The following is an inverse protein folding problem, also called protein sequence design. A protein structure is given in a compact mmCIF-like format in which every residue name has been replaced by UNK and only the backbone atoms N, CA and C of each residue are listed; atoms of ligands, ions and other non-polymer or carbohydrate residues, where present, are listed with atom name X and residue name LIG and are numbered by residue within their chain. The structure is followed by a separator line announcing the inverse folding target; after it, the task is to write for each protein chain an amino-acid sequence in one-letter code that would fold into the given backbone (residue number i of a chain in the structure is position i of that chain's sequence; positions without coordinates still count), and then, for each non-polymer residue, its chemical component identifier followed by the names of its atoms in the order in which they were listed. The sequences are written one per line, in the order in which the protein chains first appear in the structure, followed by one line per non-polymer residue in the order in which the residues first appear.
data_IF_331545698489
#
_entry.id   IF_331545698489
#
_cell.length_a   1.000
_cell.length_b   1.000
_cell.length_c   1.000
_cell.angle_alpha   90.00
_cell.angle_beta   90.00
_cell.angle_gamma   90.00
#
_symmetry.space_group_name_H-M   'P 1'
#
loop_
_entity.id
_entity.type
_entity.pdbx_description
1 polymer ?
#
# COMPACT_ATOMS: atom_id res chain seq x y z
N UNK A 1 -17.11 -14.32 -0.50
CA UNK A 1 -16.53 -15.40 0.25
C UNK A 1 -14.63 -15.83 0.36
N UNK A 2 -14.33 -15.88 1.34
CA UNK A 2 -12.84 -15.50 1.12
C UNK A 2 -11.66 -16.79 0.19
N UNK A 3 -11.19 -16.83 -0.63
CA UNK A 3 -10.11 -17.81 -1.24
C UNK A 3 -9.26 -17.41 -0.56
N UNK A 4 -8.69 -18.62 0.17
CA UNK A 4 -7.68 -18.49 0.63
C UNK A 4 -6.72 -19.43 -0.07
N UNK A 5 -5.30 -19.41 -0.60
CA UNK A 5 -4.91 -19.79 -1.73
C UNK A 5 -3.23 -20.17 -0.74
N UNK A 6 -3.32 -20.91 -0.01
CA UNK A 6 -2.19 -21.33 0.33
C UNK A 6 -2.02 -23.26 0.70
N UNK A 7 -1.03 -23.10 -0.62
CA UNK A 7 0.01 -24.12 -0.52
C UNK A 7 1.28 -24.26 -1.45
N UNK A 8 2.17 -23.64 -1.67
CA UNK A 8 3.68 -24.08 -2.11
C UNK A 8 3.31 -25.72 -2.41
N UNK A 9 3.59 -26.57 -3.27
CA UNK A 9 4.75 -27.60 -3.73
C UNK A 9 5.34 -27.67 -4.80
N UNK A 10 6.67 -27.17 -3.96
CA UNK A 10 7.65 -27.78 -4.97
C UNK A 10 7.87 -29.42 -5.05
N UNK A 11 8.24 -29.45 -6.56
CA UNK A 11 8.62 -30.98 -6.80
C UNK A 11 10.21 -31.08 -7.32
N UNK A 12 10.96 -31.96 -6.96
CA UNK A 12 12.17 -32.15 -6.92
C UNK A 12 12.52 -32.64 -8.30
N UNK A 13 13.22 -32.02 -9.09
CA UNK A 13 14.01 -32.89 -10.40
C UNK A 13 14.76 -33.37 -9.76
N UNK A 14 14.95 -34.84 -10.10
CA UNK A 14 16.01 -35.76 -9.59
C UNK A 14 16.07 -36.13 -11.75
N UNK A 15 17.56 -36.07 -11.64
CA UNK A 15 17.87 -36.99 -13.06
C UNK A 15 17.57 -37.37 -14.02
N UNK A 16 18.27 -36.74 -15.18
CA UNK A 16 17.85 -36.70 -16.84
C UNK A 16 18.09 -38.23 -17.04
N UNK A 17 16.94 -38.05 -17.93
CA UNK A 17 17.40 -38.69 -19.26
C UNK A 17 15.66 -38.48 -20.28
N UNK A 18 15.41 -38.16 -20.92
CA UNK A 18 14.46 -37.57 -21.81
C UNK A 18 13.19 -37.92 -21.53
N UNK A 19 12.08 -37.14 -21.87
CA UNK A 19 11.02 -37.14 -22.92
C UNK A 19 10.33 -36.09 -22.84
N UNK A 20 10.22 -35.17 -23.94
CA UNK A 20 9.64 -34.05 -24.02
C UNK A 20 8.42 -34.00 -24.44
N UNK A 21 7.50 -33.62 -23.52
CA UNK A 21 5.85 -33.63 -23.72
C UNK A 21 5.66 -32.14 -23.56
N UNK A 22 5.26 -31.52 -24.84
CA UNK A 22 4.08 -30.79 -25.24
C UNK A 22 3.06 -30.89 -24.45
N UNK A 23 2.55 -30.08 -23.18
CA UNK A 23 0.82 -30.14 -23.02
C UNK A 23 0.41 -29.08 -23.37
N UNK A 24 -0.03 -28.65 -24.15
CA UNK A 24 -0.67 -27.19 -24.77
C UNK A 24 -2.27 -28.16 -24.31
N UNK A 25 -3.24 -27.25 -23.64
CA UNK A 25 -4.59 -27.63 -23.46
C UNK A 25 -4.73 -27.31 -21.94
N UNK A 26 -5.83 -25.97 -21.77
CA UNK A 26 -6.81 -25.73 -22.49
C UNK A 26 -7.48 -24.18 -21.89
N UNK A 27 -7.85 -23.68 -23.07
CA UNK A 27 -8.48 -22.57 -22.46
C UNK A 27 -10.05 -22.84 -22.45
N UNK A 28 -10.97 -22.40 -21.86
CA UNK A 28 -12.25 -22.24 -21.92
C UNK A 28 -12.91 -22.26 -20.95
N UNK A 29 -14.28 -21.83 -20.70
CA UNK A 29 -14.77 -20.49 -20.86
C UNK A 29 -15.98 -19.94 -20.00
N UNK A 30 -16.34 -18.69 -19.69
CA UNK A 30 -17.37 -17.69 -19.16
C UNK A 30 -18.34 -18.68 -19.01
N UNK A 31 -19.16 -18.67 -17.27
CA UNK A 31 -20.29 -18.71 -17.46
C UNK A 31 -20.86 -17.17 -16.41
N UNK A 32 -21.25 -16.62 -17.00
CA UNK A 32 -22.24 -15.78 -17.16
C UNK A 32 -23.80 -16.26 -16.10
N UNK A 33 -23.33 -16.05 -14.75
CA UNK A 33 -24.39 -16.04 -14.23
C UNK A 33 -25.58 -14.57 -14.44
N UNK A 34 -26.39 -14.62 -14.76
CA UNK A 34 -27.47 -13.70 -15.67
C UNK A 34 -28.50 -13.58 -14.05
N UNK A 35 -28.26 -11.99 -13.34
CA UNK A 35 -29.01 -11.88 -12.19
C UNK A 35 -29.70 -11.28 -12.37
N UNK A 36 -31.40 -11.01 -12.78
CA UNK A 36 -32.52 -10.09 -12.85
C UNK A 36 -32.39 -9.01 -12.22
N UNK A 37 -32.11 -8.10 -13.25
CA UNK A 37 -32.30 -6.58 -12.49
C UNK A 37 -34.36 -6.23 -12.88
N UNK A 38 -34.86 -5.87 -11.17
CA UNK A 38 -35.75 -5.62 -10.99
C UNK A 38 -35.38 -4.09 -11.01
N UNK A 39 -35.64 -2.88 -11.99
CA UNK A 39 -35.51 -1.45 -12.13
C UNK A 39 -36.50 -0.77 -11.31
N UNK A 40 -36.22 -0.19 -10.15
CA UNK A 40 -36.73 1.07 -9.22
C UNK A 40 -35.88 2.32 -9.47
N UNK A 41 -36.74 3.21 -10.45
CA UNK A 41 -36.16 4.08 -10.38
C UNK A 41 -35.91 5.29 -9.30
N UNK A 42 -35.12 5.50 -8.46
CA UNK A 42 -35.62 6.73 -7.60
C UNK A 42 -34.27 7.47 -8.32
N UNK A 43 -34.60 8.57 -8.88
CA UNK A 43 -33.94 9.89 -9.53
C UNK A 43 -33.65 10.41 -8.03
N UNK A 44 -32.32 9.64 -7.04
CA UNK A 44 -31.28 10.37 -6.62
C UNK A 44 -30.46 11.02 -7.21
N UNK A 45 -30.21 12.55 -7.17
CA UNK A 45 -29.05 13.06 -7.95
C UNK A 45 -27.79 12.91 -6.95
N UNK A 46 -27.20 11.86 -7.89
CA UNK A 46 -25.64 11.22 -7.55
C UNK A 46 -24.93 12.44 -7.19
N UNK A 47 -24.78 12.86 -6.66
CA UNK A 47 -23.21 13.99 -6.24
C UNK A 47 -22.11 12.80 -6.12
N UNK A 48 -22.07 12.59 -7.73
CA UNK A 48 -20.54 11.94 -7.68
C UNK A 48 -19.55 12.84 -6.69
N UNK A 49 -19.19 11.85 -5.68
CA UNK A 49 -17.99 12.16 -4.50
C UNK A 49 -16.52 12.73 -5.43
N UNK A 50 -16.19 13.64 -5.68
CA UNK A 50 -15.14 13.91 -6.22
C UNK A 50 -13.81 12.21 -5.90
N UNK A 51 -13.72 12.20 -7.05
CA UNK A 51 -12.62 10.94 -6.83
C UNK A 51 -11.63 11.11 -6.37
N UNK A 52 -11.63 11.20 -5.06
CA UNK A 52 -9.94 11.42 -4.39
C UNK A 52 -9.36 10.42 -4.78
N UNK A 53 -8.09 10.55 -5.05
CA UNK A 53 -7.16 8.99 -4.91
C UNK A 53 -6.83 8.70 -3.38
N UNK A 54 -8.06 7.62 -3.65
CA UNK A 54 -7.67 6.77 -2.01
C UNK A 54 -6.50 6.18 -1.79
N UNK A 55 -5.63 6.16 -0.70
CA UNK A 55 -4.51 5.04 -0.41
C UNK A 55 -4.60 4.19 0.41
N UNK A 56 -5.21 3.05 -0.23
CA UNK A 56 -5.93 1.75 0.39
C UNK A 56 -4.76 1.34 1.74
N UNK A 57 -3.30 1.06 1.79
CA UNK A 57 -2.15 1.08 2.52
C UNK A 57 -2.58 1.95 3.58
N UNK A 58 -2.33 3.01 3.06
CA UNK A 58 -2.73 3.88 4.14
C UNK A 58 -3.65 4.21 5.31
N UNK A 59 -5.05 3.61 4.81
CA UNK A 59 -6.16 3.69 5.68
C UNK A 59 -6.08 2.48 6.45
N UNK A 60 -5.26 1.42 5.63
CA UNK A 60 -5.29 -0.49 6.56
C UNK A 60 -4.45 0.35 7.65
N UNK A 61 -3.31 1.12 7.60
CA UNK A 61 -2.30 1.68 8.68
C UNK A 61 -2.90 2.34 9.25
N UNK A 62 -3.59 3.60 9.04
CA UNK A 62 -4.70 4.03 10.10
C UNK A 62 -5.66 2.88 10.90
N UNK A 63 -6.08 1.53 10.62
CA UNK A 63 -6.79 0.78 11.46
C UNK A 63 -5.99 0.07 12.45
N UNK A 64 -4.63 0.56 12.49
CA UNK A 64 -3.82 -0.78 13.06
C UNK A 64 -3.80 0.72 14.90
N UNK A 65 -3.64 0.03 15.73
CA UNK A 65 -3.56 0.41 17.09
C UNK A 65 -1.95 1.49 16.61
N UNK A 66 -2.44 2.81 17.85
CA UNK A 66 -1.07 3.35 17.70
C UNK A 66 -0.15 3.33 17.75
N UNK A 67 -0.16 2.45 19.14
CA UNK A 67 1.20 1.70 19.76
C UNK A 67 1.94 0.90 18.45
N UNK A 68 0.82 0.36 17.33
CA UNK A 68 1.45 -0.80 16.51
C UNK A 68 2.28 0.17 14.70
N UNK A 69 1.77 1.40 15.08
CA UNK A 69 1.68 1.88 13.49
C UNK A 69 3.73 2.46 13.84
N UNK A 70 4.16 2.62 14.76
CA UNK A 70 5.65 2.18 14.15
C UNK A 70 6.45 1.22 13.99
N UNK A 71 5.80 -0.07 14.59
CA UNK A 71 6.55 -1.01 14.07
C UNK A 71 6.12 -1.23 12.37
N UNK A 72 4.88 -1.03 12.14
CA UNK A 72 4.88 -1.81 10.09
C UNK A 72 5.73 -0.54 9.66
N UNK A 73 5.94 0.97 10.12
CA UNK A 73 6.80 1.74 9.82
C UNK A 73 8.17 1.82 9.24
N UNK A 74 8.52 0.63 10.74
CA UNK A 74 9.84 0.88 11.26
C UNK A 74 10.39 -0.25 10.50
N UNK A 75 9.66 -1.30 9.72
CA UNK A 75 9.91 -3.05 9.32
C UNK A 75 9.84 -2.18 7.72
N UNK A 76 9.36 -1.26 7.22
CA UNK A 76 9.52 -0.90 5.73
C UNK A 76 11.03 0.46 5.21
N UNK A 77 11.62 0.56 6.54
CA UNK A 77 12.71 1.42 5.95
C UNK A 77 14.15 0.60 6.03
N UNK A 78 14.07 -1.01 5.76
CA UNK A 78 15.23 -1.59 5.53
C UNK A 78 16.20 -1.25 5.85
N UNK A 79 16.39 -0.79 7.25
CA UNK A 79 17.58 -0.08 8.16
C UNK A 79 17.91 -0.97 9.26
N UNK A 80 17.28 -1.83 9.86
CA UNK A 80 17.35 -2.49 10.63
C UNK A 80 16.58 -1.31 11.97
N UNK A 81 15.60 -0.63 11.13
CA UNK A 81 14.69 -0.16 12.22
C UNK A 81 13.57 -0.38 12.46
N UNK A 82 13.58 -0.92 13.99
CA UNK A 82 12.68 -0.58 15.03
C UNK A 82 12.09 0.41 15.63
N UNK A 83 10.65 0.93 14.96
CA UNK A 83 10.27 1.54 15.13
C UNK A 83 9.60 2.03 16.82
N UNK A 84 8.98 3.20 17.33
CA UNK A 84 9.30 3.60 18.72
C UNK A 84 8.03 4.65 18.87
N UNK A 85 8.07 5.44 17.89
CA UNK A 85 7.01 6.96 17.72
C UNK A 85 7.45 6.88 16.04
N UNK A 86 5.70 7.19 15.52
CA UNK A 86 5.17 7.40 14.10
C UNK A 86 4.36 8.93 13.72
N UNK A 87 4.78 9.32 13.07
CA UNK A 87 3.25 10.69 13.19
C UNK A 87 2.87 10.53 11.48
N UNK A 88 2.16 11.36 11.59
CA UNK A 88 1.26 11.16 10.17
C UNK A 88 1.22 12.61 9.87
N UNK A 89 1.97 12.74 8.74
CA UNK A 89 2.53 13.96 8.27
C UNK A 89 1.11 14.95 6.95
N UNK A 90 0.83 13.74 6.54
CA UNK A 90 -0.78 14.42 5.61
C UNK A 90 -0.45 13.35 4.52
N UNK A 91 -1.51 13.77 3.84
CA UNK A 91 -1.98 13.29 2.22
C UNK A 91 -0.98 14.57 1.55
N UNK A 92 -0.50 14.21 0.25
CA UNK A 92 -0.59 14.77 -1.12
C UNK A 92 -1.61 15.13 -1.76
N UNK A 93 -1.78 16.54 -2.10
CA UNK A 93 -3.10 17.07 -2.76
C UNK A 93 -3.03 16.99 -3.94
N UNK A 94 -1.82 17.39 -4.42
CA UNK A 94 -1.62 17.82 -6.05
C UNK A 94 -0.25 16.96 -6.77
N UNK A 95 -0.49 17.46 -8.02
CA UNK A 95 1.12 16.92 -9.05
C UNK A 95 1.31 15.77 -8.52
N UNK A 96 2.78 15.42 -8.35
CA UNK A 96 3.58 14.29 -7.72
C UNK A 96 3.05 13.30 -6.63
N UNK A 97 2.72 13.79 -5.69
CA UNK A 97 2.50 14.09 -4.59
C UNK A 97 1.01 13.06 -4.14
N UNK A 98 0.39 13.54 -5.38
CA UNK A 98 -1.29 13.41 -5.42
C UNK A 98 -2.14 12.00 -5.03
N UNK A 99 -1.98 11.98 -3.67
CA UNK A 99 -2.79 10.67 -2.61
C UNK A 99 -1.18 9.97 -1.98
N UNK A 100 0.22 10.74 -1.96
CA UNK A 100 0.84 10.03 -1.54
C UNK A 100 0.98 10.06 0.11
N UNK A 101 0.89 8.85 0.88
CA UNK A 101 0.57 9.51 2.89
C UNK A 101 1.87 9.62 3.21
N UNK A 102 2.27 10.82 3.81
CA UNK A 102 3.54 10.69 4.33
C UNK A 102 3.72 10.81 5.32
N UNK A 103 4.56 9.75 6.68
CA UNK A 103 4.62 9.62 7.78
C UNK A 103 6.24 9.82 8.35
N UNK A 104 6.05 9.90 9.69
CA UNK A 104 7.45 9.94 10.18
C UNK A 104 7.47 8.86 11.16
N UNK A 105 9.04 8.22 11.23
CA UNK A 105 9.00 7.25 12.20
C UNK A 105 10.46 7.67 12.50
N UNK A 106 10.63 7.45 14.21
CA UNK A 106 11.77 7.66 15.01
C UNK A 106 12.18 5.62 15.29
N UNK A 107 13.20 5.31 15.01
CA UNK A 107 13.24 4.22 15.68
C UNK A 107 14.17 4.37 16.69
N UNK A 108 14.15 2.66 17.67
CA UNK A 108 14.34 2.69 19.05
C UNK A 108 16.68 3.42 19.22
N UNK A 109 16.68 3.17 18.17
CA UNK A 109 18.54 4.03 18.30
C UNK A 109 18.23 5.65 18.09
N UNK A 110 17.16 5.84 18.17
CA UNK A 110 16.80 7.39 17.71
C UNK A 110 17.18 7.87 15.98
N UNK A 111 17.55 7.21 15.34
CA UNK A 111 17.50 7.41 14.05
C UNK A 111 16.00 7.75 13.26
N UNK A 112 15.65 9.04 12.55
CA UNK A 112 14.45 9.01 11.90
C UNK A 112 14.30 9.03 10.79
N UNK A 113 13.29 8.65 10.21
CA UNK A 113 13.16 8.68 8.65
C UNK A 113 11.73 9.10 8.32
N UNK A 114 11.39 9.73 6.94
CA UNK A 114 10.14 10.52 6.25
C UNK A 114 9.93 8.77 5.57
N UNK A 115 8.64 8.57 5.53
CA UNK A 115 8.01 7.02 4.65
C UNK A 115 6.54 7.63 4.18
N UNK A 116 7.48 7.26 2.87
CA UNK A 116 6.60 7.84 1.75
C UNK A 116 5.38 6.38 0.97
N UNK A 117 4.01 6.07 1.34
CA UNK A 117 3.19 5.67 1.04
C UNK A 117 2.47 5.67 -0.27
N UNK A 118 2.84 4.61 -1.35
CA UNK A 118 2.04 5.61 -2.61
C UNK A 118 0.58 5.02 -2.71
N UNK A 119 -0.18 5.17 -3.38
CA UNK A 119 -2.10 4.92 -3.30
C UNK A 119 -2.40 3.61 -4.22
N UNK A 120 -0.77 3.02 -4.91
CA UNK A 120 -1.00 1.75 -5.93
C UNK A 120 -1.41 0.86 -5.08
N UNK A 121 -1.89 -0.01 -6.10
CA UNK A 121 -2.41 -1.77 -5.10
C UNK A 121 -1.43 -2.42 -4.39
N UNK A 122 -0.29 -2.30 -4.45
CA UNK A 122 0.33 -2.61 -3.71
C UNK A 122 0.88 -1.97 -2.19
N UNK A 123 0.89 -0.47 -2.45
CA UNK A 123 0.92 0.65 -1.39
C UNK A 123 2.77 0.24 -1.71
N UNK A 124 3.33 0.80 -2.15
CA UNK A 124 4.94 0.53 -2.72
C UNK A 124 4.96 1.67 -1.73
N UNK A 125 6.18 1.43 -0.72
CA UNK A 125 6.79 2.02 -0.04
C UNK A 125 8.42 2.99 0.03
N UNK A 126 8.86 3.92 0.10
CA UNK A 126 9.71 4.66 0.04
C UNK A 126 10.08 5.56 1.23
N UNK A 127 11.36 5.55 2.01
CA UNK A 127 12.20 5.64 2.61
C UNK A 127 13.66 6.75 2.52
N UNK A 128 13.07 8.15 3.69
CA UNK A 128 14.73 8.65 3.47
C UNK A 128 14.79 9.08 4.80
N UNK A 129 15.99 9.25 5.21
CA UNK A 129 16.15 9.81 6.35
C UNK A 129 15.68 11.64 6.76
N UNK A 130 15.31 11.80 7.66
CA UNK A 130 15.02 13.46 8.22
C UNK A 130 15.68 14.28 7.83
N UNK A 131 17.29 13.79 7.72
CA UNK A 131 17.91 14.81 7.81
C UNK A 131 18.53 15.38 6.24
N UNK A 132 18.12 14.03 5.16
CA UNK A 132 17.89 14.01 4.06
C UNK A 132 16.69 15.03 3.53
N UNK A 133 15.55 14.79 4.18
CA UNK A 133 14.24 15.50 3.69
C UNK A 133 14.08 16.93 3.75
N UNK A 134 15.37 17.24 4.91
CA UNK A 134 15.39 18.64 5.46
C UNK A 134 16.45 19.48 4.67
N UNK A 135 17.73 18.66 4.48
CA UNK A 135 18.39 19.20 3.21
C UNK A 135 18.72 19.67 2.13
N UNK A 136 17.38 18.66 1.84
CA UNK A 136 16.39 18.69 0.07
C UNK A 136 15.44 20.46 0.10
N UNK A 137 15.20 20.94 1.68
CA UNK A 137 13.76 21.52 1.27
C UNK A 137 12.77 20.58 1.45
N UNK A 138 12.15 19.96 1.80
CA UNK A 138 10.99 18.98 0.88
C UNK A 138 10.52 18.86 2.51
N UNK A 139 10.53 19.31 3.72
CA UNK A 139 9.43 19.42 4.82
C UNK A 139 10.61 18.76 5.71
N UNK A 140 10.38 18.63 7.05
CA UNK A 140 10.74 18.46 8.25
C UNK A 140 9.99 17.32 8.83
N UNK A 141 10.58 15.96 9.16
CA UNK A 141 9.97 14.97 10.07
C UNK A 141 9.45 15.64 11.14
N UNK A 142 8.15 14.51 11.46
CA UNK A 142 7.35 15.18 12.65
C UNK A 142 6.35 16.24 12.34
N UNK A 143 5.87 16.55 11.51
CA UNK A 143 5.79 17.92 11.18
C UNK A 143 4.70 17.83 10.03
N UNK A 144 3.43 18.45 9.96
CA UNK A 144 2.43 18.79 9.11
C UNK A 144 2.83 19.08 7.60
N UNK A 145 2.97 18.59 6.30
CA UNK A 145 3.46 18.98 5.34
C UNK A 145 2.75 20.09 4.78
N UNK A 146 3.78 21.34 4.48
CA UNK A 146 2.83 22.43 3.35
C UNK A 146 1.67 21.96 2.25
N UNK A 147 0.62 22.05 2.28
CA UNK A 147 -0.26 21.59 1.27
C UNK A 147 -1.25 20.16 1.15
N UNK A 148 -0.61 19.84 2.50
CA UNK A 148 -0.95 18.12 3.12
C UNK A 148 -2.49 18.03 3.64
N UNK A 149 -3.05 17.35 2.94
CA UNK A 149 -4.51 16.55 3.80
C UNK A 149 -4.66 15.66 4.90
N UNK A 150 -4.99 16.64 6.29
CA UNK A 150 -4.48 14.97 7.00
C UNK A 150 -6.23 14.45 7.07
#
# INVERSE_FOLDING_TARGET
MRIAIRALLALFVVGGLGIIIQFLAELEPSTSHLSKATASSVITGSVSPAKGIRNHAHELLMQKPEAERPLYLGAVVNSGCRGKRAFFMGLGTDGFAAGEAFWSVECRDGRTFSVMISPDSLGTTRSMPCELLAALKAGKCFSVLKGAKL
#
